data_IF_266957768788
#
_entry.id   IF_266957768788
#
_cell.length_a   1.000
_cell.length_b   1.000
_cell.length_c   1.000
_cell.angle_alpha   90.00
_cell.angle_beta   90.00
_cell.angle_gamma   90.00
#
_symmetry.space_group_name_H-M   'P 1'
#
loop_
_entity.id
_entity.type
_entity.pdbx_description
1 polymer ?
#
# COMPACT_ATOMS: atom_id res chain seq x y z
N UNK A 1 8.77 -17.82 34.39
CA UNK A 1 8.58 -16.09 33.09
C UNK A 1 8.00 -16.56 32.33
N UNK A 2 8.27 -17.52 31.34
CA UNK A 2 7.89 -17.81 29.97
C UNK A 2 6.28 -18.13 30.09
N UNK A 3 5.76 -19.25 31.43
CA UNK A 3 4.74 -19.30 31.44
C UNK A 3 3.82 -18.57 31.99
N UNK A 4 4.28 -17.44 32.61
CA UNK A 4 3.41 -16.18 33.17
C UNK A 4 3.19 -15.78 31.39
N UNK A 5 3.72 -15.57 30.72
CA UNK A 5 3.80 -14.83 28.74
C UNK A 5 2.85 -15.50 28.25
N UNK A 6 2.92 -16.81 28.26
CA UNK A 6 1.83 -17.48 28.20
C UNK A 6 0.31 -17.58 28.30
N UNK A 7 0.16 -17.69 29.22
CA UNK A 7 -0.98 -17.53 30.25
C UNK A 7 -1.75 -16.57 30.06
N UNK A 8 -0.97 -15.30 29.90
CA UNK A 8 -1.49 -13.58 29.53
C UNK A 8 -1.62 -13.65 28.29
N UNK A 9 -0.98 -14.10 27.47
CA UNK A 9 -1.63 -14.69 26.09
C UNK A 9 -2.85 -15.12 25.81
N UNK A 10 -2.98 -16.50 26.31
CA UNK A 10 -4.29 -17.27 25.98
C UNK A 10 -5.26 -16.48 26.63
N UNK A 11 -5.31 -16.15 27.66
CA UNK A 11 -6.09 -15.00 28.80
C UNK A 11 -6.81 -13.94 27.51
N UNK A 12 -5.58 -13.04 26.81
CA UNK A 12 -6.07 -11.66 25.93
C UNK A 12 -6.93 -12.64 24.65
N UNK A 13 -6.37 -14.17 24.35
CA UNK A 13 -6.88 -14.47 22.90
C UNK A 13 -8.37 -14.80 23.13
N UNK A 14 -8.75 -15.59 24.44
CA UNK A 14 -9.70 -16.24 24.54
C UNK A 14 -10.78 -15.26 24.90
N UNK A 15 -10.56 -13.84 25.20
CA UNK A 15 -11.63 -12.98 24.94
C UNK A 15 -11.79 -12.19 23.92
N UNK A 16 -10.80 -12.62 22.78
CA UNK A 16 -11.27 -11.68 21.43
C UNK A 16 -12.25 -12.89 20.55
N UNK A 17 -13.42 -11.93 19.45
CA UNK A 17 -14.10 -12.65 18.84
C UNK A 17 -13.18 -12.90 17.52
N UNK A 18 -12.12 -12.36 17.35
CA UNK A 18 -11.22 -12.89 16.53
C UNK A 18 -9.89 -12.20 16.57
N UNK A 19 -9.19 -12.84 16.78
CA UNK A 19 -7.70 -12.71 17.41
C UNK A 19 -7.12 -12.29 16.30
N UNK A 20 -7.13 -12.96 15.03
CA UNK A 20 -6.25 -12.10 13.62
C UNK A 20 -6.85 -10.54 13.32
N UNK A 21 -7.75 -10.34 13.23
CA UNK A 21 -8.23 -9.13 13.64
C UNK A 21 -7.78 -8.25 14.54
N UNK A 22 -8.18 -8.76 15.69
CA UNK A 22 -7.46 -7.95 17.03
C UNK A 22 -6.27 -7.39 17.37
N UNK A 23 -5.65 -9.09 17.31
CA UNK A 23 -3.84 -8.67 17.20
C UNK A 23 -3.52 -7.31 16.04
N UNK A 24 -4.07 -7.23 14.93
CA UNK A 24 -2.77 -6.80 13.90
C UNK A 24 -2.82 -5.38 14.57
N UNK A 25 -3.78 -5.01 15.61
CA UNK A 25 -3.28 -3.44 16.07
C UNK A 25 -1.85 -3.88 16.78
N UNK A 26 -1.75 -4.68 17.31
CA UNK A 26 -0.42 -4.85 17.92
C UNK A 26 1.07 -5.10 17.11
N UNK A 27 0.69 -5.00 15.62
CA UNK A 27 1.57 -5.03 14.69
C UNK A 27 1.69 -3.46 14.48
N UNK A 28 1.78 -2.35 14.90
CA UNK A 28 1.47 -1.25 14.12
C UNK A 28 2.72 -0.61 14.51
N UNK A 29 3.57 0.22 14.09
CA UNK A 29 4.54 0.73 14.40
C UNK A 29 4.23 2.66 14.78
N UNK A 30 5.42 2.67 16.13
CA UNK A 30 5.05 4.26 15.74
C UNK A 30 5.24 4.93 14.43
N UNK A 31 4.30 6.28 14.46
CA UNK A 31 4.76 6.92 13.05
C UNK A 31 6.02 7.49 13.28
N UNK A 32 7.04 7.63 13.03
CA UNK A 32 8.25 8.50 12.98
C UNK A 32 7.75 9.95 13.08
N UNK A 33 9.06 10.58 14.05
CA UNK A 33 8.51 11.90 14.00
C UNK A 33 8.93 12.65 12.53
N UNK A 34 8.15 13.98 11.76
CA UNK A 34 8.19 14.15 10.71
C UNK A 34 9.57 14.64 10.27
N UNK A 35 9.92 14.70 9.62
CA UNK A 35 11.68 15.62 9.26
C UNK A 35 11.37 17.41 9.16
N UNK A 36 9.99 17.57 8.44
CA UNK A 36 10.26 19.26 9.01
C UNK A 36 9.12 19.49 10.52
N UNK A 37 8.39 20.24 10.18
CA UNK A 37 7.36 21.00 11.53
C UNK A 37 6.36 20.09 11.52
N UNK A 38 5.96 19.70 10.33
CA UNK A 38 4.74 18.73 10.35
C UNK A 38 4.97 17.75 9.65
N UNK A 39 4.17 16.37 10.06
CA UNK A 39 3.84 15.30 9.23
C UNK A 39 2.71 15.10 8.84
N UNK A 40 2.17 14.96 7.16
CA UNK A 40 1.06 14.47 6.75
C UNK A 40 0.97 13.09 6.50
N UNK A 41 -0.04 12.66 6.51
CA UNK A 41 -1.09 10.97 5.97
C UNK A 41 -1.51 11.67 4.14
N UNK A 42 -1.36 11.21 3.38
CA UNK A 42 -2.28 11.97 2.64
C UNK A 42 -3.03 10.34 1.85
N UNK A 43 -4.26 10.59 2.06
CA UNK A 43 -5.34 9.55 1.28
C UNK A 43 -5.70 10.24 0.17
N UNK A 44 -5.57 9.29 -0.79
CA UNK A 44 -5.36 8.75 -2.04
C UNK A 44 -6.63 8.15 -2.21
N UNK A 45 -8.04 8.86 -2.70
CA UNK A 45 -9.18 8.19 -2.88
C UNK A 45 -9.91 8.33 -4.48
N UNK A 46 -10.19 6.79 -4.71
CA UNK A 46 -10.60 6.63 -5.54
C UNK A 46 -11.69 6.24 -5.84
N UNK A 47 -12.54 6.68 -6.87
CA UNK A 47 -13.97 6.03 -7.00
C UNK A 47 -13.75 5.54 -8.17
N UNK A 48 -13.95 4.23 -8.12
CA UNK A 48 -14.28 3.24 -9.72
C UNK A 48 -15.45 3.57 -10.15
N UNK A 49 -15.92 4.14 -9.98
CA UNK A 49 -17.76 4.00 -10.66
C UNK A 49 -17.83 5.58 -11.51
N UNK A 50 -17.19 5.68 -12.13
CA UNK A 50 -16.65 7.05 -12.55
C UNK A 50 -15.56 7.56 -12.25
N UNK A 51 -14.59 6.77 -13.04
CA UNK A 51 -12.99 6.61 -12.70
C UNK A 51 -12.54 8.17 -12.13
N UNK A 52 -12.39 8.34 -10.93
CA UNK A 52 -11.38 9.71 -10.80
C UNK A 52 -10.39 9.43 -9.37
N UNK A 53 -9.72 10.06 -9.66
CA UNK A 53 -8.86 10.23 -8.04
C UNK A 53 -9.28 11.85 -7.36
N UNK A 54 -9.38 11.87 -6.25
CA UNK A 54 -9.30 12.82 -5.64
C UNK A 54 -8.74 12.59 -3.98
N UNK A 55 -8.31 13.61 -3.38
CA UNK A 55 -7.35 13.57 -2.59
C UNK A 55 -7.36 14.67 -0.97
N UNK A 56 -7.08 13.87 0.23
CA UNK A 56 -7.33 14.26 1.16
C UNK A 56 -6.15 14.10 2.32
N UNK A 57 -6.25 15.06 3.35
CA UNK A 57 -5.36 14.87 3.80
C UNK A 57 -5.64 14.23 5.75
N UNK A 58 -5.09 12.81 5.78
CA UNK A 58 -6.09 12.01 6.46
C UNK A 58 -5.51 12.20 7.87
N UNK A 59 -4.23 12.89 8.20
CA UNK A 59 -3.89 13.01 9.58
C UNK A 59 -2.64 14.11 9.37
N UNK A 60 -2.69 15.55 10.02
CA UNK A 60 -1.30 16.42 10.33
C UNK A 60 -0.90 15.93 11.89
N UNK A 61 0.84 16.11 12.51
CA UNK A 61 1.14 15.43 13.04
C UNK A 61 2.55 16.11 13.33
N UNK A 62 3.20 16.59 14.41
CA UNK A 62 4.04 17.58 14.90
C UNK A 62 5.13 16.42 15.53
N UNK A 63 4.53 15.24 16.31
CA UNK A 63 5.65 14.45 17.18
C UNK A 63 4.71 12.92 16.72
N UNK A 64 5.81 11.94 17.19
CA UNK A 64 5.89 10.12 17.12
C UNK A 64 3.81 10.25 17.69
N UNK A 65 3.54 9.18 16.99
CA UNK A 65 1.85 9.14 16.92
C UNK A 65 1.63 7.97 16.72
N UNK A 66 1.00 6.86 17.46
CA UNK A 66 0.88 5.23 17.87
C UNK A 66 -0.83 5.68 17.30
N UNK A 67 -1.03 6.67 17.19
CA UNK A 67 -2.72 6.71 17.31
C UNK A 67 -3.16 6.93 15.47
N UNK A 68 -2.22 7.40 15.46
CA UNK A 68 -1.99 8.00 13.58
C UNK A 68 -1.68 6.55 12.74
N UNK A 69 -0.65 5.83 13.35
CA UNK A 69 -0.44 4.56 12.95
C UNK A 69 -0.97 3.74 12.98
N UNK A 70 -1.86 3.37 14.12
CA UNK A 70 -3.55 2.62 14.22
C UNK A 70 -4.35 2.94 13.33
N UNK A 71 -5.11 4.41 13.16
CA UNK A 71 -5.60 4.87 11.81
C UNK A 71 -5.77 4.58 10.39
N UNK A 72 -4.33 4.53 10.24
CA UNK A 72 -3.89 3.55 8.85
C UNK A 72 -3.08 2.68 8.88
N UNK A 73 -3.36 1.71 9.88
CA UNK A 73 -2.51 0.45 9.72
C UNK A 73 -1.24 0.15 9.22
N UNK A 74 -0.40 1.48 10.07
CA UNK A 74 1.07 1.78 9.47
C UNK A 74 1.86 0.07 10.47
N UNK A 75 2.13 -0.36 9.96
CA UNK A 75 3.19 -2.08 10.46
C UNK A 75 4.57 -1.88 9.97
N UNK A 76 5.14 -0.46 9.66
CA UNK A 76 6.76 -0.25 9.44
C UNK A 76 6.52 -0.42 7.84
N UNK A 77 8.22 -0.51 7.35
CA UNK A 77 8.50 -0.72 6.22
C UNK A 77 9.02 -2.00 6.00
N UNK A 78 8.39 -2.42 4.88
CA UNK A 78 9.07 -3.86 4.40
C UNK A 78 10.69 -3.87 4.57
N UNK A 79 11.41 -4.90 5.08
CA UNK A 79 12.58 -4.86 5.83
C UNK A 79 12.86 -5.69 5.14
N UNK A 80 12.86 -6.59 3.96
CA UNK A 80 13.30 -7.76 3.07
C UNK A 80 13.97 -6.96 1.72
N UNK A 81 14.61 -7.18 1.26
CA UNK A 81 14.97 -7.10 -0.22
C UNK A 81 13.83 -7.82 -1.24
N UNK A 82 13.41 -8.72 -0.67
CA UNK A 82 12.20 -9.36 -1.64
C UNK A 82 10.75 -9.12 -0.86
N UNK A 83 10.32 -8.09 -0.62
CA UNK A 83 9.71 -7.69 0.39
C UNK A 83 8.30 -7.30 -0.99
N UNK A 84 7.30 -8.12 -1.29
CA UNK A 84 6.51 -7.52 -2.15
C UNK A 84 5.51 -6.83 -2.20
N UNK A 85 5.64 -5.33 -1.39
CA UNK A 85 5.03 -3.99 -1.31
C UNK A 85 3.76 -4.28 -1.39
N UNK A 86 3.10 -4.78 -0.44
CA UNK A 86 1.74 -5.72 -0.16
C UNK A 86 0.93 -4.38 0.90
N UNK A 87 1.71 -3.77 1.00
CA UNK A 87 1.10 -2.73 1.80
C UNK A 87 0.29 -1.57 1.51
N UNK A 88 -0.93 -1.22 1.84
CA UNK A 88 -1.81 -0.14 1.99
C UNK A 88 -1.29 1.12 2.17
N UNK A 89 -0.81 1.37 3.26
CA UNK A 89 -0.47 1.99 4.14
C UNK A 89 1.21 2.19 3.69
N UNK A 90 1.83 3.21 3.00
CA UNK A 90 3.36 3.36 2.98
C UNK A 90 3.70 4.42 2.58
N UNK A 91 5.31 4.91 2.73
CA UNK A 91 5.88 5.79 2.76
C UNK A 91 6.48 6.39 1.58
N UNK A 92 6.18 5.55 0.44
CA UNK A 92 6.34 5.31 -0.95
C UNK A 92 5.37 5.40 -1.59
N UNK A 93 4.45 6.67 -2.44
CA UNK A 93 3.53 6.29 -3.34
C UNK A 93 3.74 5.44 -4.48
N UNK A 94 5.36 5.17 -5.01
CA UNK A 94 5.60 4.53 -6.31
C UNK A 94 5.01 3.19 -5.89
N UNK A 95 4.82 2.37 -4.55
CA UNK A 95 4.28 1.06 -4.34
C UNK A 95 2.69 1.25 -4.53
N UNK A 96 1.88 2.17 -4.27
CA UNK A 96 0.68 2.11 -4.23
C UNK A 96 0.01 2.03 -5.98
N UNK A 97 0.92 3.41 -6.35
CA UNK A 97 0.62 3.31 -8.14
C UNK A 97 0.64 1.91 -8.83
N UNK A 98 1.74 1.17 -8.71
CA UNK A 98 2.36 0.63 -9.21
C UNK A 98 2.58 -1.32 -8.85
N UNK A 99 2.51 -1.78 -7.66
CA UNK A 99 3.29 -2.90 -6.63
C UNK A 99 2.21 -3.51 -5.98
N UNK A 100 1.43 -2.51 -5.05
CA UNK A 100 0.42 -3.26 -3.50
C UNK A 100 -0.54 -3.90 -4.81
N UNK A 101 -1.67 -3.42 -5.17
CA UNK A 101 -3.04 -3.95 -5.44
C UNK A 101 -2.27 -4.84 -6.48
N UNK A 102 -1.64 -5.26 -7.94
CA UNK A 102 -1.30 -6.23 -8.34
C UNK A 102 -0.45 -6.94 -7.34
N UNK A 103 0.03 -6.92 -6.54
CA UNK A 103 0.88 -8.20 -5.72
C UNK A 103 -0.90 -8.81 -4.42
N UNK A 104 -1.15 -8.04 -4.13
CA UNK A 104 -1.91 -8.13 -3.31
C UNK A 104 -3.20 -9.03 -4.16
N UNK A 105 -3.64 -8.99 -5.01
CA UNK A 105 -4.40 -9.88 -5.95
C UNK A 105 -4.35 -10.69 -6.36
N UNK A 106 -2.98 -11.16 -6.48
CA UNK A 106 -2.33 -12.35 -6.42
C UNK A 106 -3.05 -13.93 -5.89
N UNK A 107 -3.20 -14.84 -6.66
CA UNK A 107 -3.44 -16.18 -6.01
C UNK A 107 -3.47 -16.69 -4.62
N UNK A 108 -2.11 -15.93 -4.51
CA UNK A 108 -1.27 -16.94 -3.11
C UNK A 108 -1.47 -15.77 -1.69
N UNK A 109 -2.02 -14.65 -1.91
CA UNK A 109 -2.28 -13.51 -1.24
C UNK A 109 -3.51 -13.39 -0.55
N UNK A 110 -3.97 -12.27 -0.88
CA UNK A 110 -5.29 -12.07 -0.57
C UNK A 110 -6.22 -12.96 -0.53
N UNK A 111 -6.96 -13.53 0.35
CA UNK A 111 -8.25 -15.06 0.69
C UNK A 111 -9.40 -14.47 -0.43
N UNK A 112 -9.85 -15.18 -0.82
CA UNK A 112 -11.64 -14.26 -1.68
C UNK A 112 -12.22 -13.56 -0.59
N UNK A 113 -13.40 -12.33 -1.11
CA UNK A 113 -13.68 -11.87 -0.05
C UNK A 113 -13.95 -10.45 -0.64
N UNK A 114 -14.42 -9.53 -0.05
CA UNK A 114 -15.29 -8.31 -0.16
C UNK A 114 -13.75 -7.49 -1.04
N UNK A 115 -12.91 -7.27 0.08
CA UNK A 115 -11.54 -6.63 -0.46
C UNK A 115 -11.12 -7.16 -1.66
N UNK A 116 -10.73 -8.61 -1.79
CA UNK A 116 -10.07 -8.69 -3.02
C UNK A 116 -10.93 -8.09 -4.23
N UNK A 117 -12.38 -8.66 -3.84
CA UNK A 117 -13.41 -8.13 -5.84
C UNK A 117 -13.21 -7.26 -5.83
N UNK A 118 -13.00 -6.01 -4.60
CA UNK A 118 -12.82 -4.35 -4.93
C UNK A 118 -11.30 -3.69 -5.26
N UNK A 119 -10.12 -4.58 -5.06
CA UNK A 119 -9.34 -4.44 -5.59
C UNK A 119 -8.96 -4.99 -6.93
N UNK A 120 -9.52 -6.55 -7.26
CA UNK A 120 -9.57 -6.70 -8.48
C UNK A 120 -10.53 -5.64 -9.05
N UNK A 121 -11.88 -4.95 -9.03
CA UNK A 121 -12.22 -4.01 -9.52
C UNK A 121 -11.92 -2.85 -9.79
N UNK A 122 -10.72 -2.51 -8.78
CA UNK A 122 -10.15 -1.19 -8.59
C UNK A 122 -8.90 -1.59 -9.77
N UNK A 123 -8.22 -2.68 -9.66
CA UNK A 123 -7.35 -2.96 -10.65
C UNK A 123 -7.54 -2.71 -12.13
N UNK A 124 -8.48 -3.32 -12.43
CA UNK A 124 -9.41 -3.37 -13.94
C UNK A 124 -9.58 -1.87 -14.68
N UNK A 125 -9.79 -1.05 -13.63
CA UNK A 125 -10.65 0.50 -13.81
C UNK A 125 -9.29 1.52 -14.05
N UNK A 126 -8.12 0.92 -13.21
CA UNK A 126 -7.20 2.21 -13.00
C UNK A 126 -5.99 1.93 -13.57
N UNK A 127 -5.39 0.50 -13.42
CA UNK A 127 -4.17 0.11 -14.20
C UNK A 127 -4.23 -0.53 -15.23
N UNK A 128 -2.97 0.41 -16.08
CA UNK A 128 -2.98 -0.74 -17.46
C UNK A 128 -1.58 -1.29 -17.72
N UNK A 129 -1.56 -1.76 -18.91
CA UNK A 129 -0.27 -2.83 -18.81
C UNK A 129 0.81 -2.02 -19.49
N UNK A 130 2.07 -1.81 -18.78
CA UNK A 130 3.28 -1.63 -19.84
C UNK A 130 3.77 -2.47 -20.85
N UNK A 131 3.56 -3.72 -20.17
CA UNK A 131 3.53 -5.18 -21.93
C UNK A 131 4.31 -5.98 -20.69
N UNK A 132 4.54 -7.21 -21.83
CA UNK A 132 5.44 -8.35 -21.00
C UNK A 132 6.57 -8.40 -20.96
N UNK A 133 7.91 -8.69 -19.87
CA UNK A 133 9.27 -8.74 -20.53
C UNK A 133 9.89 -9.77 -21.62
N UNK A 134 8.72 -10.29 -22.31
CA UNK A 134 9.65 -11.14 -23.10
C UNK A 134 10.51 -10.48 -24.07
N UNK A 135 10.48 -9.28 -23.97
CA UNK A 135 10.87 -8.28 -25.33
C UNK A 135 12.88 -8.41 -24.65
N UNK A 136 13.90 -8.65 -25.34
CA UNK A 136 14.67 -8.60 -24.59
C UNK A 136 15.52 -7.78 -24.12
N UNK A 137 15.00 -6.60 -24.30
CA UNK A 137 14.65 -5.66 -23.55
C UNK A 137 14.76 -5.54 -22.00
N UNK A 138 13.68 -6.32 -21.12
CA UNK A 138 13.35 -6.16 -19.91
C UNK A 138 14.07 -7.69 -19.49
N UNK A 139 15.24 -8.04 -19.18
CA UNK A 139 15.73 -9.38 -18.74
C UNK A 139 15.67 -9.28 -17.02
N UNK A 140 15.00 -10.11 -16.04
CA UNK A 140 15.09 -10.32 -15.06
C UNK A 140 13.88 -9.04 -14.16
N UNK A 141 13.01 -8.39 -15.07
CA UNK A 141 11.95 -7.63 -14.47
C UNK A 141 10.75 -7.85 -14.79
N UNK A 142 10.77 -9.40 -14.70
CA UNK A 142 9.46 -9.97 -15.31
C UNK A 142 7.49 -9.92 -14.73
N UNK A 143 7.95 -9.31 -13.68
CA UNK A 143 6.37 -8.76 -13.13
C UNK A 143 6.30 -7.17 -12.22
N UNK A 144 7.48 -7.07 -11.50
CA UNK A 144 7.47 -5.82 -11.03
C UNK A 144 7.12 -4.16 -12.03
N UNK A 145 6.91 -3.91 -11.85
CA UNK A 145 6.43 -2.26 -12.39
C UNK A 145 5.92 -2.56 -13.84
N UNK A 146 5.19 -3.48 -13.90
CA UNK A 146 4.16 -3.83 -15.23
C UNK A 146 2.75 -3.33 -15.65
N UNK A 147 2.69 -3.07 -14.32
CA UNK A 147 0.95 -2.57 -14.08
C UNK A 147 1.30 -1.43 -13.56
N UNK A 148 0.54 0.06 -13.99
CA UNK A 148 0.68 1.50 -13.55
C UNK A 148 -0.74 1.54 -13.28
N UNK A 149 -1.25 2.97 -13.00
CA UNK A 149 -2.25 3.92 -12.74
C UNK A 149 -2.22 5.02 -13.81
N UNK A 150 -3.35 4.84 -14.78
CA UNK A 150 -3.99 5.56 -15.56
C UNK A 150 -4.54 7.09 -14.60
N UNK A 151 -3.35 7.62 -14.44
CA UNK A 151 -3.92 9.31 -13.75
C UNK A 151 -4.62 10.26 -14.41
N UNK A 152 -4.28 10.09 -15.97
CA UNK A 152 -5.09 10.58 -17.40
C UNK A 152 -6.96 9.96 -17.27
N UNK A 153 -6.97 8.76 -17.11
CA UNK A 153 -8.59 7.89 -17.09
C UNK A 153 -8.95 8.38 -15.41
N UNK A 154 -7.89 9.10 -14.51
CA UNK A 154 -8.59 9.88 -13.15
C UNK A 154 -8.58 11.08 -13.36
N UNK A 155 -8.81 11.47 -14.49
CA UNK A 155 -9.19 13.18 -14.42
C UNK A 155 -8.00 13.77 -14.25
N UNK A 156 -6.63 13.72 -13.74
CA UNK A 156 -5.51 13.91 -13.58
C UNK A 156 -4.94 14.73 -15.44
N UNK A 157 -5.02 16.22 -15.47
CA UNK A 157 -5.38 16.06 -17.07
C UNK A 157 -3.86 16.55 -17.41
N UNK A 158 -2.91 16.81 -16.50
CA UNK A 158 -1.49 17.28 -17.29
C UNK A 158 -0.73 15.70 -16.92
N UNK A 159 -1.42 14.36 -16.75
CA UNK A 159 -0.50 13.31 -16.71
C UNK A 159 -0.30 12.97 -18.32
N UNK A 160 0.57 11.73 -18.33
CA UNK A 160 0.94 11.52 -19.83
C UNK A 160 -0.42 9.87 -19.82
N UNK A 161 -0.60 9.99 -21.24
CA UNK A 161 -1.20 9.14 -22.07
C UNK A 161 -0.95 7.45 -21.62
N UNK A 162 -1.44 6.85 -21.41
CA UNK A 162 -0.49 5.35 -21.42
C UNK A 162 0.42 4.82 -22.63
N UNK A 163 0.22 5.65 -23.62
CA UNK A 163 0.69 5.25 -24.84
C UNK A 163 2.46 5.75 -24.82
N UNK A 164 2.09 7.11 -24.27
CA UNK A 164 3.54 8.35 -24.12
C UNK A 164 4.23 7.38 -22.89
N UNK A 165 3.49 6.83 -21.92
CA UNK A 165 4.14 6.10 -21.05
C UNK A 165 5.09 4.59 -21.87
N UNK A 166 4.20 4.37 -21.98
CA UNK A 166 4.95 2.92 -23.09
C UNK A 166 6.33 3.60 -23.86
N UNK A 167 5.99 4.47 -24.24
CA UNK A 167 7.23 5.29 -25.46
C UNK A 167 8.42 5.04 -24.14
N UNK A 168 8.30 5.78 -22.81
CA UNK A 168 9.17 6.49 -22.06
C UNK A 168 9.65 5.16 -21.47
N UNK A 169 9.22 3.97 -21.63
CA UNK A 169 9.62 2.84 -20.86
C UNK A 169 10.40 1.89 -22.34
N UNK A 170 10.11 2.33 -23.14
CA UNK A 170 10.45 1.33 -24.52
C UNK A 170 11.55 2.24 -24.59
N UNK A 171 11.77 3.65 -24.56
CA UNK A 171 13.07 4.31 -24.91
C UNK A 171 14.17 4.11 -23.73
N UNK A 172 13.44 3.93 -22.51
CA UNK A 172 14.61 3.19 -21.39
C UNK A 172 15.53 2.39 -21.16
N UNK A 173 14.32 1.44 -21.48
CA UNK A 173 14.33 0.06 -21.00
C UNK A 173 13.79 -0.41 -19.79
N UNK A 174 13.55 0.75 -18.97
CA UNK A 174 13.36 0.72 -17.73
C UNK A 174 12.02 1.01 -16.99
N UNK A 175 10.89 -0.11 -16.84
CA UNK A 175 9.54 0.36 -16.55
C UNK A 175 9.74 1.00 -14.92
N UNK A 176 10.37 0.75 -14.66
CA UNK A 176 11.11 1.71 -12.98
C UNK A 176 10.57 3.42 -13.30
N UNK A 177 11.24 3.68 -14.82
CA UNK A 177 11.21 4.51 -15.23
C UNK A 177 9.81 5.73 -15.51
N UNK A 178 8.72 4.67 -15.80
CA UNK A 178 7.22 4.98 -15.97
C UNK A 178 6.51 4.97 -14.63
N UNK A 179 6.88 4.35 -13.65
CA UNK A 179 6.76 4.16 -12.19
C UNK A 179 6.99 5.83 -11.88
N UNK A 180 8.20 5.97 -11.61
CA UNK A 180 9.01 7.42 -11.14
C UNK A 180 7.90 8.92 -12.56
N UNK A 181 7.62 8.70 -13.07
CA UNK A 181 6.97 9.93 -14.00
C UNK A 181 5.45 10.03 -13.12
N UNK A 182 4.78 8.76 -13.31
CA UNK A 182 3.64 8.74 -12.85
C UNK A 182 3.69 9.47 -11.25
N UNK A 183 4.91 8.46 -10.89
CA UNK A 183 4.73 9.26 -8.87
C UNK A 183 5.47 10.73 -9.20
N UNK A 184 5.53 11.32 -9.93
CA UNK A 184 6.24 13.12 -10.18
C UNK A 184 4.84 13.76 -10.43
N UNK A 185 4.14 13.42 -11.09
CA UNK A 185 2.76 13.95 -11.40
C UNK A 185 1.90 13.81 -10.41
N UNK A 186 2.34 12.58 -9.87
CA UNK A 186 0.94 12.53 -8.52
C UNK A 186 1.32 13.32 -7.67
N UNK A 187 2.35 13.76 -6.95
CA UNK A 187 3.57 14.52 -6.26
C UNK A 187 3.08 15.76 -5.99
N UNK A 188 2.93 16.39 -7.40
CA UNK A 188 2.62 17.70 -7.99
C UNK A 188 1.50 17.86 -7.94
N UNK A 189 0.54 16.32 -7.82
CA UNK A 189 -0.79 17.00 -7.61
C UNK A 189 -1.10 17.59 -6.35
N UNK A 190 -0.78 16.72 -5.52
CA UNK A 190 -1.26 16.72 -4.47
C UNK A 190 -0.37 18.03 -3.53
N UNK A 191 0.59 18.13 -4.09
CA UNK A 191 1.26 19.81 -3.30
C UNK A 191 0.48 20.71 -3.99
N UNK A 192 0.26 20.53 -5.42
CA UNK A 192 -1.00 21.71 -6.01
C UNK A 192 -2.78 21.67 -4.96
N UNK A 193 -3.15 20.41 -4.80
CA UNK A 193 -4.36 20.17 -4.21
C UNK A 193 -4.58 21.05 -2.55
N UNK A 194 -3.17 20.09 -2.33
CA UNK A 194 -3.19 20.16 -0.64
C UNK A 194 -2.36 20.98 -0.31
N UNK A 195 -2.01 21.82 -0.94
CA UNK A 195 -0.82 22.85 -0.68
C UNK A 195 0.06 22.00 0.06
N UNK A 196 0.72 20.98 0.01
CA UNK A 196 1.39 20.87 1.02
C UNK A 196 3.08 20.16 0.34
N UNK A 197 3.80 19.86 1.23
CA UNK A 197 5.49 19.82 0.23
C UNK A 197 5.51 18.43 0.24
N UNK A 198 5.70 17.62 -0.87
CA UNK A 198 6.09 16.43 -0.81
C UNK A 198 6.93 15.76 0.18
N UNK A 199 8.38 16.47 0.87
CA UNK A 199 8.84 16.19 1.82
C UNK A 199 8.69 16.20 3.63
N UNK A 200 7.45 16.57 3.30
CA UNK A 200 6.44 16.73 4.35
C UNK A 200 5.36 15.31 4.79
N UNK A 201 4.93 14.66 3.62
CA UNK A 201 4.16 13.82 3.75
C UNK A 201 4.67 12.62 3.90
N UNK A 202 4.13 11.73 5.13
CA UNK A 202 5.04 11.17 5.70
C UNK A 202 4.58 9.34 5.64
N UNK A 203 3.42 9.44 5.16
CA UNK A 203 2.76 8.64 4.59
C UNK A 203 1.71 9.05 3.64
N UNK A 204 1.40 7.81 2.68
CA UNK A 204 -0.04 7.31 1.80
C UNK A 204 -0.39 6.06 2.27
N UNK A 205 -1.74 6.61 1.95
CA UNK A 205 -2.77 5.60 1.63
C UNK A 205 -3.76 5.52 0.79
N UNK A 206 -5.22 4.55 0.46
CA UNK A 206 -5.73 4.08 -0.48
C UNK A 206 -7.36 4.23 0.47
N UNK A 207 -7.85 5.15 -0.14
CA UNK A 207 -9.81 4.83 0.17
C UNK A 207 -9.94 4.45 -1.13
N UNK A 208 -10.84 3.53 -1.13
CA UNK A 208 -11.55 2.97 -2.46
C UNK A 208 -13.02 2.90 -2.42
N UNK A 209 -14.31 3.76 -3.07
CA UNK A 209 -15.55 3.53 -3.38
C UNK A 209 -15.71 4.05 -1.93
N UNK A 210 -15.10 5.06 -0.79
CA UNK A 210 -15.50 5.64 0.44
C UNK A 210 -14.94 4.36 1.17
N UNK A 211 -14.29 3.46 1.34
CA UNK A 211 -13.90 2.83 2.61
C UNK A 211 -12.29 2.55 2.49
N UNK A 212 -11.91 2.93 3.44
CA UNK A 212 -10.32 3.19 3.31
C UNK A 212 -9.72 1.84 3.94
N UNK A 213 -9.22 1.35 2.57
CA UNK A 213 -8.96 -0.56 2.47
C UNK A 213 -7.80 -0.74 3.00
N UNK A 214 -7.31 0.05 3.93
CA UNK A 214 -6.11 -0.19 4.67
C UNK A 214 -6.41 -0.84 6.29
N UNK A 215 -8.32 -0.62 6.60
CA UNK A 215 -8.92 -1.16 8.04
C UNK A 215 -9.45 -1.87 7.54
N UNK A 216 -9.88 -2.49 6.42
CA UNK A 216 -10.73 -3.51 5.61
C UNK A 216 -10.29 -5.31 6.52
N UNK A 217 -11.30 -5.50 7.19
CA UNK A 217 -11.06 -6.93 7.86
C UNK A 217 -10.16 -7.96 7.55
N UNK A 218 -10.61 -7.91 5.80
CA UNK A 218 -9.05 -9.29 5.09
C UNK A 218 -8.03 -8.36 5.25
N UNK A 219 -7.83 -7.61 4.92
CA UNK A 219 -6.67 -6.53 4.95
C UNK A 219 -5.92 -6.87 6.31
N UNK A 220 -6.64 -6.94 7.22
CA UNK A 220 -6.47 -6.30 8.99
C UNK A 220 -5.70 -8.00 8.91
N UNK A 221 -6.30 -8.76 9.22
CA UNK A 221 -6.09 -10.26 8.84
C UNK A 221 -4.93 -10.80 7.97
N UNK A 222 -5.39 -10.48 6.96
CA UNK A 222 -3.77 -10.75 5.63
C UNK A 222 -2.26 -10.17 5.71
N UNK A 223 -2.56 -9.06 6.67
CA UNK A 223 -1.04 -8.36 7.35
C UNK A 223 -0.86 -8.98 8.83
N UNK A 224 -1.87 -9.37 9.73
CA UNK A 224 -1.03 -10.33 10.74
C UNK A 224 -0.65 -11.66 10.40
N UNK A 225 -1.55 -12.40 9.59
CA UNK A 225 -0.83 -13.86 8.79
C UNK A 225 0.20 -13.59 8.13
N UNK A 226 0.69 -12.61 7.46
CA UNK A 226 2.13 -12.05 6.48
C UNK A 226 3.40 -12.27 8.15
N UNK A 227 2.96 -11.26 8.58
CA UNK A 227 3.63 -10.36 9.55
C UNK A 227 4.43 -11.82 10.78
N UNK A 228 2.94 -12.78 10.85
CA UNK A 228 3.32 -13.21 12.27
C UNK A 228 3.10 -14.57 11.50
N UNK A 229 2.32 -15.49 11.15
CA UNK A 229 2.17 -17.00 10.28
C UNK A 229 3.38 -17.34 9.90
N UNK A 230 3.35 -16.22 8.90
CA UNK A 230 5.07 -16.75 8.08
C UNK A 230 6.38 -16.38 8.50
N UNK A 231 6.43 -16.26 9.57
CA UNK A 231 7.75 -16.25 10.94
C UNK A 231 7.45 -17.05 11.73
N UNK A 232 6.31 -17.69 11.82
CA UNK A 232 6.62 -18.74 12.75
C UNK A 232 6.52 -20.04 11.91
N UNK A 233 6.40 -20.47 10.81
CA UNK A 233 6.25 -21.89 9.79
C UNK A 233 7.35 -23.08 10.83
N UNK A 234 8.00 -22.27 10.79
CA UNK A 234 9.47 -23.45 11.17
C UNK A 234 9.78 -23.30 12.61
N UNK A 235 8.81 -22.74 14.07
CA UNK A 235 9.47 -22.34 15.03
C UNK A 235 8.88 -23.32 15.95
N UNK A 236 9.50 -24.29 16.56
CA UNK A 236 8.72 -25.47 17.48
C UNK A 236 8.07 -24.97 18.52
N UNK A 237 7.10 -25.80 19.06
CA UNK A 237 6.67 -25.57 19.54
C UNK A 237 7.17 -25.27 21.35
N UNK A 238 6.71 -24.22 21.78
CA UNK A 238 8.13 -24.11 23.02
C UNK A 238 7.19 -24.95 23.81
N UNK A 239 8.21 -25.44 25.08
CA UNK A 239 7.89 -26.53 25.87
C UNK A 239 7.63 -25.84 26.99
#
# INVERSE_FOLDING_TARGET
MIRGIKAIGEAIIKDMEDPQLDLARFLIEDLSKPRGEKGYVVILKINTDGPSLSLDIGSEFSEPSLEIGAKFLWVGKPTGANDDQDRLTTDKVEYLISQTIPNLIREDRLEGGELRSLLEKTFHTIFFDLGDGESSLFKGQHRRYRYIWDLKGLGIEDAPEPKELKEIVQESGDRKRGVKEVAKVLKNEIKSQLDIKPDDISLYTLEIDGELVAQHPDYRKYIFKRLVDDRFVNAEEGI
#
